data_IF_027967811026
#
_entry.id   IF_027967811026
#
_cell.length_a   1.000
_cell.length_b   1.000
_cell.length_c   1.000
_cell.angle_alpha   90.00
_cell.angle_beta   90.00
_cell.angle_gamma   90.00
#
_symmetry.space_group_name_H-M   'P 1'
#
loop_
_entity.id
_entity.type
_entity.pdbx_description
1 polymer ?
#
# COMPACT_ATOMS: atom_id res chain seq x y z
N UNK A 1 10.92 -37.61 39.45
CA UNK A 1 10.19 -36.98 38.68
C UNK A 1 9.29 -35.55 38.55
N UNK A 2 9.42 -35.04 39.30
CA UNK A 2 8.64 -33.90 39.55
C UNK A 2 8.97 -32.19 39.33
N UNK A 3 10.22 -32.21 39.23
CA UNK A 3 10.87 -31.27 38.60
C UNK A 3 11.31 -30.74 36.87
N UNK A 4 10.51 -31.92 36.13
CA UNK A 4 10.77 -31.92 34.92
C UNK A 4 9.04 -31.17 34.23
N UNK A 5 8.10 -31.98 35.29
CA UNK A 5 6.66 -31.22 35.02
C UNK A 5 6.34 -30.16 34.98
N UNK A 6 7.23 -29.36 35.95
CA UNK A 6 7.22 -27.80 35.73
C UNK A 6 8.31 -27.20 34.74
N UNK A 7 9.13 -27.50 34.06
CA UNK A 7 10.27 -27.26 33.30
C UNK A 7 9.35 -26.81 31.93
N UNK A 8 8.71 -27.76 31.49
CA UNK A 8 8.02 -27.33 30.01
C UNK A 8 6.65 -26.03 29.80
N UNK A 9 6.13 -26.09 31.09
CA UNK A 9 5.36 -25.35 31.09
C UNK A 9 5.47 -23.68 31.46
N UNK A 10 6.53 -23.28 32.41
CA UNK A 10 7.47 -22.31 32.18
C UNK A 10 8.11 -21.93 31.19
N UNK A 11 8.78 -22.85 30.39
CA UNK A 11 9.73 -22.82 29.43
C UNK A 11 8.44 -22.37 28.19
N UNK A 12 7.64 -22.39 27.92
CA UNK A 12 6.35 -22.07 26.98
C UNK A 12 6.10 -20.71 27.43
N UNK A 13 5.69 -20.47 28.65
CA UNK A 13 5.41 -19.23 29.17
C UNK A 13 6.19 -18.69 28.90
N UNK A 14 7.41 -18.18 28.94
CA UNK A 14 8.53 -17.49 28.70
C UNK A 14 9.13 -17.27 27.27
N UNK A 15 8.65 -18.40 26.19
CA UNK A 15 8.57 -18.35 24.83
C UNK A 15 7.08 -17.61 24.42
N UNK A 16 6.25 -17.80 24.73
CA UNK A 16 4.91 -17.07 24.39
C UNK A 16 5.15 -15.60 24.67
N UNK A 17 5.49 -15.16 26.25
CA UNK A 17 5.42 -13.59 26.49
C UNK A 17 6.90 -13.17 25.59
N UNK A 18 7.81 -13.42 25.41
CA UNK A 18 8.91 -13.10 24.50
C UNK A 18 8.49 -12.66 22.82
N UNK A 19 7.46 -13.90 22.94
CA UNK A 19 6.88 -13.55 21.26
C UNK A 19 6.03 -12.22 20.76
N UNK A 20 4.97 -12.25 22.38
CA UNK A 20 3.82 -10.79 22.31
C UNK A 20 4.97 -9.77 22.80
N UNK A 21 5.99 -9.56 23.81
CA UNK A 21 7.55 -8.70 23.65
C UNK A 21 7.76 -8.24 21.94
N UNK A 22 7.74 -9.00 21.11
CA UNK A 22 8.07 -8.98 20.04
C UNK A 22 7.22 -7.88 19.09
N UNK A 23 6.21 -8.46 18.98
CA UNK A 23 4.62 -7.86 18.76
C UNK A 23 4.56 -6.26 19.47
N UNK A 24 5.27 -6.46 20.22
CA UNK A 24 4.82 -4.92 21.22
C UNK A 24 3.50 -4.70 22.39
N UNK A 25 3.51 -5.79 22.62
CA UNK A 25 2.56 -6.00 23.16
C UNK A 25 2.95 -6.84 24.75
N UNK A 26 3.28 -5.78 26.15
CA UNK A 26 3.09 -5.93 27.27
C UNK A 26 1.99 -7.27 27.76
N UNK A 27 2.00 -7.60 29.22
CA UNK A 27 0.91 -8.33 30.17
C UNK A 27 -0.25 -7.18 30.16
N UNK A 28 0.69 -6.21 30.36
CA UNK A 28 -0.28 -5.09 31.33
C UNK A 28 -0.96 -4.62 29.80
N UNK A 29 -0.52 -4.51 28.52
CA UNK A 29 -1.48 -3.95 27.26
C UNK A 29 -2.48 -5.06 27.65
N UNK A 30 -2.37 -6.40 27.50
CA UNK A 30 -3.13 -7.64 27.10
C UNK A 30 -4.20 -7.61 27.95
N UNK A 31 -4.39 -7.39 29.52
CA UNK A 31 -5.09 -7.07 30.50
C UNK A 31 -5.91 -5.84 30.17
N UNK A 32 -5.18 -4.62 29.77
CA UNK A 32 -6.12 -3.37 29.55
C UNK A 32 -6.92 -3.50 28.12
N UNK A 33 -6.42 -4.42 27.34
CA UNK A 33 -7.47 -4.55 25.93
C UNK A 33 -8.79 -5.56 25.95
N UNK A 34 -8.37 -6.60 26.99
CA UNK A 34 -9.69 -7.36 27.11
C UNK A 34 -10.32 -6.72 28.31
N UNK A 35 -10.03 -5.89 29.27
CA UNK A 35 -10.75 -5.39 30.24
C UNK A 35 -11.60 -4.45 29.67
N UNK A 36 -11.00 -3.13 29.04
CA UNK A 36 -10.96 -2.07 28.02
C UNK A 36 -12.37 -2.64 26.71
N UNK A 37 -12.58 -3.49 25.95
CA UNK A 37 -12.94 -4.08 25.19
C UNK A 37 -14.35 -4.47 26.21
N UNK A 38 -14.37 -5.05 27.21
CA UNK A 38 -15.21 -5.59 27.52
C UNK A 38 -16.24 -4.22 28.23
N UNK A 39 -15.66 -3.63 28.66
CA UNK A 39 -16.18 -2.17 29.21
C UNK A 39 -17.08 -1.16 28.18
N UNK A 40 -15.92 -1.29 26.77
CA UNK A 40 -16.44 -0.62 25.99
C UNK A 40 -17.87 -1.14 25.20
N UNK A 41 -17.89 -2.65 25.33
CA UNK A 41 -19.44 -3.76 25.05
C UNK A 41 -20.35 -2.79 26.05
N UNK A 42 -20.14 -3.46 27.43
CA UNK A 42 -21.00 -2.54 28.44
C UNK A 42 -21.70 -1.35 28.20
N UNK A 43 -20.92 -0.25 28.33
CA UNK A 43 -21.11 0.76 28.10
C UNK A 43 -21.86 1.10 26.72
N UNK A 44 -21.89 0.56 25.59
CA UNK A 44 -22.77 0.46 24.53
C UNK A 44 -24.10 -0.46 24.30
N UNK A 45 -24.16 -1.21 25.79
CA UNK A 45 -25.27 -2.51 26.04
C UNK A 45 -24.92 -3.59 24.79
N UNK A 46 -24.93 -3.58 23.70
CA UNK A 46 -24.60 -4.24 22.79
C UNK A 46 -23.16 -4.17 21.81
N UNK A 47 -22.96 -5.33 21.26
CA UNK A 47 -21.39 -4.77 19.80
C UNK A 47 -21.41 -4.69 19.15
N UNK A 48 -22.97 -4.21 18.24
CA UNK A 48 -23.27 -3.90 17.32
C UNK A 48 -23.71 -1.82 17.24
N UNK A 49 -23.55 -1.80 18.46
CA UNK A 49 -23.92 -0.46 18.66
C UNK A 49 -22.33 0.31 19.18
N UNK A 50 -21.59 -0.75 19.91
CA UNK A 50 -20.23 -0.18 20.56
C UNK A 50 -19.94 -0.11 18.73
N UNK A 51 -19.41 -1.42 18.11
CA UNK A 51 -18.99 -0.89 16.67
C UNK A 51 -19.63 0.18 15.88
N UNK A 52 -20.92 0.44 16.18
CA UNK A 52 -21.25 2.00 15.26
C UNK A 52 -20.90 3.41 15.73
N UNK A 53 -20.73 3.23 16.94
CA UNK A 53 -20.13 4.10 17.62
C UNK A 53 -18.57 4.53 17.53
N UNK A 54 -18.03 3.47 17.11
CA UNK A 54 -16.37 3.11 17.12
C UNK A 54 -16.15 3.62 15.39
N UNK A 55 -16.79 3.39 14.22
CA UNK A 55 -17.25 3.05 13.04
C UNK A 55 -17.42 5.16 12.63
N UNK A 56 -18.41 5.41 13.50
CA UNK A 56 -18.64 6.79 13.14
C UNK A 56 -17.94 7.99 13.92
N UNK A 57 -16.74 7.34 15.00
CA UNK A 57 -15.88 8.30 15.36
C UNK A 57 -14.53 7.96 14.23
N UNK A 58 -14.08 6.94 13.99
CA UNK A 58 -13.28 6.70 12.98
C UNK A 58 -13.86 7.67 11.69
N UNK A 59 -14.65 7.97 11.19
CA UNK A 59 -15.17 8.44 9.96
C UNK A 59 -15.37 10.25 10.63
N UNK A 60 -14.97 10.29 11.54
CA UNK A 60 -14.95 12.22 12.22
C UNK A 60 -13.30 12.54 12.01
N UNK A 61 -12.33 11.05 12.82
CA UNK A 61 -11.08 11.57 13.28
C UNK A 61 -10.25 10.89 12.26
N UNK A 62 -10.40 10.53 11.65
CA UNK A 62 -9.13 9.33 10.49
C UNK A 62 -9.56 10.36 9.12
N UNK A 63 -8.66 11.23 9.07
CA UNK A 63 -8.72 11.83 7.55
C UNK A 63 -8.80 11.37 6.32
N UNK A 64 -9.95 11.73 5.58
CA UNK A 64 -10.65 10.57 4.23
C UNK A 64 -11.22 10.01 4.72
N UNK A 65 -11.50 9.13 5.52
CA UNK A 65 -12.06 7.90 6.10
C UNK A 65 -13.71 7.71 5.28
N UNK A 66 -14.09 8.63 5.53
CA UNK A 66 -15.52 8.42 4.29
C UNK A 66 -15.29 8.22 3.08
N UNK A 67 -14.67 8.80 2.64
CA UNK A 67 -13.98 8.66 1.04
C UNK A 67 -14.11 7.16 0.81
N UNK A 68 -13.70 6.17 1.78
CA UNK A 68 -13.55 4.83 1.32
C UNK A 68 -14.57 4.28 1.24
N UNK A 69 -15.60 4.53 1.42
CA UNK A 69 -16.94 3.61 1.96
C UNK A 69 -18.43 4.64 1.14
N UNK A 70 -17.81 4.39 -0.48
CA UNK A 70 -18.94 4.88 -1.37
C UNK A 70 -20.24 3.99 -1.86
N UNK A 71 -20.25 2.74 -1.47
CA UNK A 71 -21.33 1.48 -1.53
C UNK A 71 -22.10 2.47 -1.05
N UNK A 72 -22.30 2.46 0.30
CA UNK A 72 -23.17 3.33 1.36
C UNK A 72 -23.39 4.93 1.55
N UNK A 73 -22.74 5.67 0.65
CA UNK A 73 -22.37 7.01 1.04
C UNK A 73 -22.06 7.68 2.47
N UNK A 74 -20.77 7.14 2.92
CA UNK A 74 -20.51 7.24 4.21
C UNK A 74 -20.53 9.09 4.42
N UNK A 75 -20.91 10.20 3.61
CA UNK A 75 -20.61 11.42 4.00
C UNK A 75 -22.72 11.82 3.99
N UNK A 76 -23.40 10.74 4.25
CA UNK A 76 -24.59 10.94 4.37
C UNK A 76 -24.70 11.22 6.20
N UNK A 77 -25.63 11.33 6.68
CA UNK A 77 -25.87 11.95 8.83
C UNK A 77 -25.69 10.61 9.17
N UNK A 78 -25.12 10.87 10.25
CA UNK A 78 -25.08 9.55 11.13
C UNK A 78 -26.03 9.31 11.57
N UNK A 79 -27.44 9.21 11.12
CA UNK A 79 -28.90 8.59 11.18
C UNK A 79 -29.23 7.81 10.28
N UNK A 80 -28.90 8.60 8.90
CA UNK A 80 -29.24 8.00 7.93
C UNK A 80 -28.30 6.66 7.66
N UNK A 81 -27.02 6.79 8.40
CA UNK A 81 -25.79 5.52 8.57
C UNK A 81 -26.50 4.65 9.46
N UNK A 82 -26.92 4.81 10.49
CA UNK A 82 -27.61 3.62 11.63
C UNK A 82 -28.96 3.10 11.06
N UNK A 83 -29.61 3.38 9.83
CA UNK A 83 -30.68 2.66 9.17
C UNK A 83 -30.08 2.56 7.81
N UNK A 84 -28.93 2.27 7.35
CA UNK A 84 -28.49 1.35 5.95
C UNK A 84 -27.78 0.63 6.47
N UNK A 85 -28.65 -0.64 5.33
CA UNK A 85 -27.94 -1.78 6.12
C UNK A 85 -26.74 -2.28 5.18
N UNK A 86 -26.48 -1.49 4.16
CA UNK A 86 -25.16 -1.93 3.90
C UNK A 86 -23.38 -1.63 4.74
N UNK A 87 -24.46 0.07 5.38
CA UNK A 87 -23.37 0.73 6.60
C UNK A 87 -23.47 -0.21 8.06
N UNK A 88 -24.23 -0.78 8.34
CA UNK A 88 -24.77 -1.69 9.52
C UNK A 88 -24.01 -3.02 9.17
N UNK A 89 -23.74 -3.81 7.65
CA UNK A 89 -22.94 -5.14 7.50
C UNK A 89 -21.69 -4.53 7.56
N UNK A 90 -20.98 -3.54 7.33
CA UNK A 90 -19.75 -2.87 6.90
C UNK A 90 -19.30 -2.48 8.87
N UNK A 91 -19.94 -2.30 9.40
CA UNK A 91 -19.94 -2.27 10.85
C UNK A 91 -19.71 -3.74 11.39
N UNK A 92 -20.31 -4.18 11.34
CA UNK A 92 -20.35 -6.17 11.84
C UNK A 92 -19.15 -6.75 11.13
N UNK A 93 -18.66 -6.62 9.88
CA UNK A 93 -17.21 -6.87 9.71
C UNK A 93 -16.30 -6.35 10.49
N UNK A 94 -16.12 -4.90 10.53
CA UNK A 94 -14.83 -4.30 11.33
C UNK A 94 -14.86 -4.79 12.67
N UNK A 95 -15.87 -4.87 13.48
CA UNK A 95 -16.46 -5.28 15.16
C UNK A 95 -15.77 -6.57 14.79
N UNK A 96 -16.36 -7.58 13.82
CA UNK A 96 -15.76 -9.20 13.86
C UNK A 96 -14.35 -8.97 14.32
N UNK A 97 -13.88 -8.28 13.02
CA UNK A 97 -12.10 -8.10 13.21
C UNK A 97 -11.49 -8.01 13.89
N UNK A 98 -12.25 -6.59 15.12
CA UNK A 98 -11.56 -6.44 16.44
C UNK A 98 -11.59 -7.93 17.25
N UNK A 99 -12.68 -8.08 17.70
CA UNK A 99 -13.18 -8.99 18.42
C UNK A 99 -12.07 -10.03 18.08
N UNK A 100 -11.82 -10.14 17.13
CA UNK A 100 -11.09 -11.58 16.75
C UNK A 100 -9.57 -11.24 17.21
N UNK A 101 -8.82 -9.72 17.57
CA UNK A 101 -7.69 -9.63 17.51
C UNK A 101 -7.66 -9.45 18.85
N UNK A 102 -8.81 -9.07 19.61
CA UNK A 102 -8.86 -8.71 21.31
C UNK A 102 -9.05 -10.33 21.22
N UNK A 103 -9.63 -11.05 21.31
CA UNK A 103 -9.92 -12.43 21.46
C UNK A 103 -8.50 -13.58 21.26
N UNK A 104 -7.39 -12.50 20.52
CA UNK A 104 -6.13 -13.28 20.70
C UNK A 104 -4.91 -12.78 21.25
N UNK A 105 -5.34 -11.69 22.13
CA UNK A 105 -4.19 -11.00 22.14
C UNK A 105 -3.45 -11.90 23.30
N UNK A 106 -3.81 -12.73 23.88
CA UNK A 106 -3.32 -13.81 24.67
C UNK A 106 -2.35 -15.17 23.77
N UNK A 107 -2.75 -15.01 22.22
CA UNK A 107 -1.92 -16.08 21.30
C UNK A 107 -1.20 -15.31 20.73
N UNK A 108 0.05 -14.93 20.98
CA UNK A 108 1.07 -14.21 19.72
C UNK A 108 0.90 -15.28 18.42
N UNK A 109 0.72 -16.37 18.50
CA UNK A 109 0.90 -16.98 17.02
C UNK A 109 -0.22 -16.71 16.09
N UNK A 110 -1.80 -16.72 16.58
CA UNK A 110 -3.35 -16.58 16.54
C UNK A 110 -3.37 -14.80 16.20
N UNK A 111 -2.64 -14.10 17.05
CA UNK A 111 -2.54 -12.68 16.69
C UNK A 111 -1.59 -12.52 15.50
N UNK A 112 -0.54 -12.48 15.57
CA UNK A 112 0.58 -12.43 14.84
C UNK A 112 -0.69 -12.43 13.01
N UNK A 113 -1.04 -14.08 13.23
CA UNK A 113 -1.79 -14.09 11.82
C UNK A 113 -2.75 -13.45 11.23
N UNK A 114 -3.30 -12.96 12.72
CA UNK A 114 -4.71 -12.69 12.48
C UNK A 114 -4.41 -11.20 11.73
N UNK A 115 -3.08 -9.95 12.06
CA UNK A 115 -2.66 -8.81 12.01
C UNK A 115 -2.20 -9.30 10.44
N UNK A 116 -1.47 -10.30 10.40
CA UNK A 116 -0.57 -10.08 8.90
C UNK A 116 -2.06 -10.30 7.83
N UNK A 117 -2.69 -11.48 8.24
CA UNK A 117 -4.09 -11.57 7.24
C UNK A 117 -5.01 -10.26 7.05
N UNK A 118 -5.09 -9.35 8.10
CA UNK A 118 -5.54 -8.26 7.95
C UNK A 118 -5.10 -7.02 7.38
N UNK A 119 -3.70 -6.90 7.54
CA UNK A 119 -2.62 -5.65 6.90
C UNK A 119 -2.73 -6.48 5.13
N UNK A 120 -2.44 -7.59 4.80
CA UNK A 120 -2.99 -7.72 3.18
C UNK A 120 -3.74 -7.58 2.62
N UNK A 121 -4.86 -8.39 3.30
CA UNK A 121 -6.54 -7.75 2.83
C UNK A 121 -6.27 -6.10 2.40
N UNK A 122 -5.91 -5.56 3.57
CA UNK A 122 -6.42 -3.92 3.19
C UNK A 122 -5.35 -3.38 2.36
N UNK A 123 -3.83 -3.73 2.45
CA UNK A 123 -3.17 -3.38 1.45
C UNK A 123 -3.44 -3.77 -0.03
N UNK A 124 -4.39 -4.97 -0.42
CA UNK A 124 -4.85 -5.58 -1.68
C UNK A 124 -6.54 -5.10 -1.84
N UNK A 125 -6.55 -3.84 -1.08
CA UNK A 125 -7.98 -3.15 -1.33
C UNK A 125 -7.12 -2.53 -2.23
N UNK A 126 -8.08 -1.67 -3.47
CA UNK A 126 -7.59 -0.69 -3.91
C UNK A 126 -8.62 0.54 -4.34
N UNK A 127 -7.89 1.86 -4.39
CA UNK A 127 -6.67 2.44 -4.25
C UNK A 127 -6.38 1.58 -2.31
N UNK A 128 -4.81 0.99 -2.18
CA UNK A 128 -4.60 0.30 -1.07
C UNK A 128 -5.13 1.49 0.01
N UNK A 129 -5.69 1.04 1.40
CA UNK A 129 -5.99 1.03 2.90
C UNK A 129 -4.32 0.64 3.86
N UNK A 130 -3.79 2.31 3.58
CA UNK A 130 -2.53 1.68 4.22
C UNK A 130 -1.96 2.43 5.72
N UNK A 131 -0.87 2.76 5.90
CA UNK A 131 -0.26 3.54 7.04
C UNK A 131 -0.98 5.11 7.00
N UNK A 132 -1.50 5.60 5.60
CA UNK A 132 -1.82 6.63 5.65
C UNK A 132 -3.50 7.06 6.33
N UNK A 133 -4.25 5.65 6.64
CA UNK A 133 -5.37 5.48 7.16
C UNK A 133 -4.74 4.72 9.07
N UNK A 134 -4.32 3.85 8.86
CA UNK A 134 -4.14 3.66 10.01
C UNK A 134 -3.00 3.74 10.83
N UNK A 135 -1.91 4.79 10.47
CA UNK A 135 -1.79 5.68 11.44
C UNK A 135 -2.21 6.62 12.00
N UNK A 136 -3.21 7.31 11.79
CA UNK A 136 -4.50 8.03 12.03
C UNK A 136 -4.81 7.44 13.19
N UNK A 137 -5.27 6.33 13.21
CA UNK A 137 -5.95 5.30 14.08
C UNK A 137 -5.36 5.09 15.56
N UNK A 138 -3.49 4.25 15.17
CA UNK A 138 -2.71 4.51 16.63
C UNK A 138 -2.71 5.83 16.81
N UNK A 139 -2.69 6.79 15.82
CA UNK A 139 -2.64 8.22 16.46
C UNK A 139 -3.79 8.49 17.72
N UNK A 140 -4.78 8.60 17.67
CA UNK A 140 -5.99 8.67 17.88
C UNK A 140 -6.69 8.24 18.85
N UNK A 141 -6.67 6.45 18.62
CA UNK A 141 -7.48 5.68 19.25
C UNK A 141 -7.86 5.66 20.60
N UNK A 142 -6.94 6.24 21.31
CA UNK A 142 -6.57 6.35 23.08
C UNK A 142 -7.04 7.37 23.50
N UNK A 143 -7.87 8.23 22.63
CA UNK A 143 -9.28 9.51 22.70
C UNK A 143 -10.39 9.06 22.88
N UNK A 144 -10.90 8.14 21.59
CA UNK A 144 -12.01 7.15 21.76
C UNK A 144 -12.55 6.17 23.32
N UNK A 145 -11.18 5.55 23.50
CA UNK A 145 -11.27 5.05 24.92
C UNK A 145 -11.20 5.86 25.79
N UNK A 146 -10.81 6.81 26.36
CA UNK A 146 -10.92 7.43 27.10
C UNK A 146 -12.14 8.18 27.21
N UNK A 147 -12.25 9.10 26.12
CA UNK A 147 -13.86 9.53 25.78
C UNK A 147 -15.05 8.96 26.09
N UNK A 148 -15.02 7.32 25.89
CA UNK A 148 -16.34 6.48 25.72
C UNK A 148 -16.03 5.67 27.02
N UNK A 149 -14.58 5.95 27.59
CA UNK A 149 -15.08 4.82 29.33
C UNK A 149 -15.13 6.01 30.50
N UNK A 150 -15.19 7.44 29.95
CA UNK A 150 -14.42 8.41 30.81
C UNK A 150 -13.77 8.03 31.95
N UNK A 151 -12.41 7.26 31.25
CA UNK A 151 -11.07 7.65 31.67
C UNK A 151 -10.00 8.44 31.05
N UNK A 152 -8.72 8.74 31.78
CA UNK A 152 -7.75 9.20 31.01
C UNK A 152 -7.09 8.95 29.70
N UNK A 153 -6.67 9.96 28.95
CA UNK A 153 -6.38 9.43 27.77
C UNK A 153 -4.78 8.53 27.80
N UNK A 154 -4.14 8.71 28.75
CA UNK A 154 -3.03 8.57 29.06
C UNK A 154 -3.03 6.98 29.96
N UNK A 155 -4.45 6.50 30.26
CA UNK A 155 -4.67 5.25 31.19
C UNK A 155 -3.84 4.32 30.46
N UNK A 156 -3.54 3.27 30.77
CA UNK A 156 -2.86 2.00 30.68
C UNK A 156 -4.15 1.21 29.95
N UNK A 157 -5.33 1.23 30.11
CA UNK A 157 -6.48 0.68 29.02
C UNK A 157 -6.22 1.73 27.54
N UNK A 158 -5.95 2.78 27.66
CA UNK A 158 -6.05 3.90 26.77
C UNK A 158 -4.66 3.81 25.74
N UNK A 159 -3.75 3.31 26.62
CA UNK A 159 -2.33 3.25 25.84
C UNK A 159 -2.25 1.77 24.96
N UNK A 160 -3.00 0.64 25.58
CA UNK A 160 -3.09 -0.50 25.45
C UNK A 160 -3.45 -0.84 23.84
N UNK A 161 -4.65 0.19 23.76
CA UNK A 161 -5.08 0.53 22.76
C UNK A 161 -3.71 0.67 21.28
N UNK A 162 -3.63 2.39 22.05
CA UNK A 162 -2.37 2.61 20.55
C UNK A 162 -1.10 1.59 20.75
N UNK A 163 -0.23 0.78 21.26
CA UNK A 163 0.28 -0.43 21.35
C UNK A 163 -0.18 -1.58 19.96
N UNK A 164 -1.40 -1.58 20.78
CA UNK A 164 -2.00 -2.96 19.38
C UNK A 164 -2.24 -2.32 17.90
N UNK A 165 -2.54 -1.33 17.61
CA UNK A 165 -2.83 -0.71 16.30
C UNK A 165 -1.09 -0.31 16.26
N UNK A 166 0.13 0.43 17.12
CA UNK A 166 1.04 -0.04 16.62
C UNK A 166 2.11 -0.99 16.40
N UNK A 167 1.79 -2.29 16.93
CA UNK A 167 1.81 -3.82 15.84
C UNK A 167 1.17 -3.63 14.88
N UNK A 168 0.06 -3.58 14.93
CA UNK A 168 -0.79 -3.31 13.67
C UNK A 168 0.11 -2.76 12.46
N UNK A 169 0.68 -1.44 12.46
CA UNK A 169 1.16 -0.71 11.81
C UNK A 169 2.84 -1.15 11.46
N UNK A 170 3.39 -1.51 12.49
CA UNK A 170 4.68 -2.55 12.29
C UNK A 170 4.91 -3.20 11.04
N UNK A 171 3.58 -4.38 11.51
CA UNK A 171 3.55 -5.50 10.17
C UNK A 171 2.99 -4.97 9.26
N UNK A 172 1.98 -3.96 9.08
CA UNK A 172 1.52 -3.16 7.66
C UNK A 172 2.61 -2.58 6.63
N UNK A 173 3.54 -1.74 7.75
CA UNK A 173 5.05 -1.39 7.01
C UNK A 173 5.71 -2.18 6.47
N UNK A 174 6.20 -3.37 7.13
CA UNK A 174 7.33 -4.65 6.63
C UNK A 174 5.99 -5.22 5.53
N UNK A 175 5.01 -4.93 5.52
CA UNK A 175 4.72 -5.85 4.13
C UNK A 175 4.03 -5.21 3.29
N UNK A 176 4.18 -3.97 3.41
CA UNK A 176 3.94 -2.81 2.38
C UNK A 176 5.38 -2.55 1.59
N UNK A 177 6.63 -2.65 2.51
CA UNK A 177 7.70 -2.88 1.74
C UNK A 177 8.08 -4.21 0.38
N UNK A 178 7.45 -5.38 1.11
CA UNK A 178 7.67 -6.74 0.24
C UNK A 178 6.51 -6.36 -0.51
N UNK A 179 5.66 -5.71 -0.61
CA UNK A 179 4.54 -5.73 -1.77
C UNK A 179 4.90 -4.80 -2.76
N UNK A 180 6.09 -3.47 -2.36
CA UNK A 180 6.35 -2.47 -3.59
C UNK A 180 7.59 -3.50 -3.75
N UNK A 181 8.14 -4.70 -3.49
CA UNK A 181 9.04 -4.95 -3.49
C UNK A 181 10.80 -3.97 -3.80
N UNK A 182 10.49 -3.28 -2.70
CA UNK A 182 12.18 -2.58 -2.25
C UNK A 182 12.45 -2.55 -1.13
N UNK A 183 14.10 -3.20 -1.18
CA UNK A 183 14.82 -3.71 0.29
C UNK A 183 15.71 -2.33 0.75
N UNK A 184 15.88 -2.43 2.15
CA UNK A 184 16.64 -1.40 2.69
C UNK A 184 17.61 -0.94 2.01
N UNK A 185 18.48 -1.93 1.65
CA UNK A 185 19.67 -1.72 0.89
C UNK A 185 18.80 -0.91 -0.54
N UNK A 186 18.08 -1.36 -1.15
CA UNK A 186 18.03 -0.58 -2.26
C UNK A 186 17.32 0.94 -2.33
N UNK A 187 17.31 1.20 -1.00
CA UNK A 187 16.14 2.59 -0.21
C UNK A 187 17.10 3.57 -0.07
N UNK A 188 18.76 2.82 0.55
CA UNK A 188 19.72 3.40 0.67
C UNK A 188 20.34 4.35 -0.66
N UNK A 189 20.88 3.01 -1.09
CA UNK A 189 21.52 3.32 -2.54
C UNK A 189 20.31 3.93 -3.18
N UNK A 190 18.81 4.03 -3.59
CA UNK A 190 18.21 5.22 -4.25
C UNK A 190 18.44 6.31 -3.62
N UNK A 191 18.21 6.56 -2.09
CA UNK A 191 18.58 7.89 -1.68
C UNK A 191 20.26 8.66 -1.97
N UNK A 192 21.14 7.87 -1.57
CA UNK A 192 22.47 8.22 -2.30
C UNK A 192 22.48 8.36 -3.74
N UNK A 193 22.19 7.75 -4.29
CA UNK A 193 22.65 7.90 -5.79
C UNK A 193 21.55 8.89 -6.46
N UNK A 194 20.28 9.41 -6.19
CA UNK A 194 19.44 10.34 -6.18
C UNK A 194 20.38 11.59 -5.28
N UNK A 195 21.35 12.13 -4.92
CA UNK A 195 22.06 13.06 -4.12
C UNK A 195 22.80 13.21 -5.67
N UNK A 196 23.96 12.37 -5.60
CA UNK A 196 24.81 11.95 -6.87
C UNK A 196 24.35 12.56 -8.10
N UNK A 197 23.58 11.92 -8.86
CA UNK A 197 22.46 12.18 -10.26
C UNK A 197 22.23 13.96 -10.06
N UNK A 198 21.77 14.38 -8.80
CA UNK A 198 21.26 15.80 -8.57
C UNK A 198 22.00 16.65 -8.09
N UNK A 199 23.56 16.62 -8.03
CA UNK A 199 24.40 16.93 -7.71
C UNK A 199 24.84 18.57 -8.61
N UNK A 200 24.51 17.89 -9.90
CA UNK A 200 24.85 19.23 -10.55
C UNK A 200 23.59 20.16 -11.04
N UNK A 201 22.20 19.88 -10.39
CA UNK A 201 21.09 20.31 -10.40
C UNK A 201 20.15 19.81 -11.13
N UNK A 202 18.83 19.36 -10.47
CA UNK A 202 17.96 18.98 -10.82
C UNK A 202 17.00 18.70 -12.08
N UNK A 203 16.88 20.43 -12.12
CA UNK A 203 16.91 20.25 -14.02
C UNK A 203 17.73 19.86 -14.77
N UNK A 204 19.16 19.69 -14.41
CA UNK A 204 20.17 19.44 -15.55
C UNK A 204 19.76 17.66 -15.77
N UNK A 205 19.84 17.04 -14.84
CA UNK A 205 19.46 15.84 -15.14
C UNK A 205 17.84 15.28 -15.41
N UNK A 206 17.04 16.05 -15.03
CA UNK A 206 15.86 15.84 -15.49
C UNK A 206 15.59 15.93 -17.36
N UNK A 207 16.73 16.78 -17.63
CA UNK A 207 16.67 17.24 -19.05
C UNK A 207 17.42 16.37 -19.87
N UNK A 208 18.61 15.35 -18.87
CA UNK A 208 19.25 14.30 -19.52
C UNK A 208 18.56 13.26 -19.72
N UNK A 209 17.72 13.14 -18.51
CA UNK A 209 16.81 11.88 -18.31
C UNK A 209 15.64 11.99 -19.41
N UNK A 210 14.93 12.69 -19.49
CA UNK A 210 13.95 13.05 -20.66
C UNK A 210 14.07 13.15 -22.10
N UNK A 211 15.34 13.61 -22.68
CA UNK A 211 15.92 13.47 -24.14
C UNK A 211 16.31 11.80 -23.89
N UNK A 212 17.01 11.54 -22.90
CA UNK A 212 17.14 10.01 -23.41
C UNK A 212 16.46 9.34 -23.60
N UNK A 213 15.42 9.19 -22.66
CA UNK A 213 13.84 8.65 -22.69
C UNK A 213 13.41 8.62 -23.93
N UNK A 214 13.40 10.21 -24.59
CA UNK A 214 12.92 10.21 -25.84
C UNK A 214 13.90 9.17 -26.73
N UNK A 215 14.65 8.86 -26.78
CA UNK A 215 15.57 8.27 -27.35
C UNK A 215 15.34 6.73 -27.28
N UNK A 216 15.18 6.47 -26.42
CA UNK A 216 15.41 4.92 -25.79
C UNK A 216 13.98 4.61 -25.70
N UNK A 217 13.13 4.97 -25.44
CA UNK A 217 11.71 4.53 -25.13
C UNK A 217 10.75 5.20 -26.73
N UNK A 218 10.13 3.81 -27.10
CA UNK A 218 9.60 4.09 -28.41
C UNK A 218 8.38 4.52 -28.53
N UNK A 219 7.66 5.81 -29.20
CA UNK A 219 7.07 6.54 -28.99
C UNK A 219 7.00 7.32 -27.69
N UNK A 220 7.80 7.64 -27.08
CA UNK A 220 7.32 7.80 -25.56
C UNK A 220 7.32 9.84 -26.19
N UNK A 221 8.41 10.04 -27.20
CA UNK A 221 8.49 11.60 -27.77
C UNK A 221 6.98 12.34 -28.24
N UNK A 222 6.19 11.08 -28.54
CA UNK A 222 4.96 11.27 -28.81
C UNK A 222 3.50 12.07 -28.03
N UNK A 223 4.09 11.61 -26.69
CA UNK A 223 3.41 11.70 -25.29
C UNK A 223 3.43 13.13 -25.40
N UNK A 224 4.22 13.65 -25.57
CA UNK A 224 4.45 14.81 -25.48
C UNK A 224 3.90 16.04 -25.89
N UNK A 225 2.57 16.48 -25.84
CA UNK A 225 1.87 17.38 -27.00
C UNK A 225 2.00 19.06 -26.35
N UNK A 226 2.40 19.45 -25.42
CA UNK A 226 2.24 20.58 -24.42
C UNK A 226 3.68 21.80 -25.07
N UNK A 227 4.36 21.13 -25.85
CA UNK A 227 5.43 21.67 -26.75
C UNK A 227 6.07 20.67 -27.69
N UNK A 228 6.54 21.66 -28.58
CA UNK A 228 7.24 20.61 -30.33
C UNK A 228 8.07 19.35 -29.84
N UNK A 229 7.95 18.55 -29.32
CA UNK A 229 8.62 17.11 -29.05
C UNK A 229 9.97 17.21 -30.33
N UNK A 230 9.34 17.23 -31.22
CA UNK A 230 10.39 16.62 -32.22
C UNK A 230 11.75 17.73 -32.79
N UNK A 231 11.50 18.91 -32.06
CA UNK A 231 12.55 19.53 -32.11
C UNK A 231 14.15 19.49 -31.52
N UNK A 232 15.00 19.99 -32.08
CA UNK A 232 16.44 19.27 -31.90
C UNK A 232 16.58 19.36 -30.17
N UNK A 233 17.56 18.56 -29.62
CA UNK A 233 17.72 18.73 -28.51
C UNK A 233 18.11 20.05 -27.84
N UNK A 234 19.38 20.88 -28.84
CA UNK A 234 19.34 21.55 -28.55
C UNK A 234 18.55 22.88 -27.95
N UNK A 235 17.44 22.96 -28.92
CA UNK A 235 16.28 23.74 -29.25
C UNK A 235 15.27 23.02 -28.06
N UNK A 236 15.02 21.99 -27.62
CA UNK A 236 14.42 21.72 -26.39
C UNK A 236 14.79 21.91 -24.90
N UNK A 237 16.43 22.09 -25.33
CA UNK A 237 16.81 22.72 -23.24
C UNK A 237 16.41 24.24 -23.71
N UNK A 238 16.19 24.58 -24.64
CA UNK A 238 15.78 26.34 -24.17
C UNK A 238 14.53 26.37 -24.47
N UNK A 239 13.51 25.27 -24.64
CA UNK A 239 11.99 25.36 -24.52
C UNK A 239 11.56 25.50 -23.08
N UNK A 240 10.67 26.48 -23.62
CA UNK A 240 10.12 26.55 -21.45
C UNK A 240 9.17 25.53 -21.43
N UNK A 241 8.33 25.16 -22.31
CA UNK A 241 7.35 24.12 -21.83
C UNK A 241 7.75 23.25 -21.46
N UNK A 242 9.18 22.68 -22.15
CA UNK A 242 9.42 21.32 -21.78
C UNK A 242 10.16 21.30 -21.17
N UNK A 243 11.34 22.33 -20.23
CA UNK A 243 11.85 22.56 -19.18
C UNK A 243 11.06 22.46 -17.78
N UNK A 244 9.95 22.72 -18.15
CA UNK A 244 8.59 22.92 -17.12
C UNK A 244 7.53 21.32 -17.01
N UNK A 245 7.99 20.95 -17.75
CA UNK A 245 7.79 19.77 -17.92
C UNK A 245 8.53 18.63 -17.28
N UNK A 246 9.86 18.34 -17.63
CA UNK A 246 11.39 18.27 -16.98
C UNK A 246 11.24 18.35 -15.39
N UNK A 247 10.88 19.68 -15.03
CA UNK A 247 10.89 20.02 -13.35
C UNK A 247 9.64 19.26 -13.18
N UNK A 248 8.46 18.57 -13.70
CA UNK A 248 7.40 17.78 -12.88
C UNK A 248 7.90 16.56 -12.50
N UNK A 249 8.45 16.22 -14.03
CA UNK A 249 8.93 14.85 -14.16
C UNK A 249 10.21 14.49 -12.52
N UNK A 250 10.90 15.09 -12.88
CA UNK A 250 12.03 15.32 -12.10
C UNK A 250 11.00 15.27 -10.48
N UNK A 251 10.34 16.43 -9.75
CA UNK A 251 9.88 16.81 -8.82
C UNK A 251 8.53 15.24 -8.50
N UNK A 252 8.24 14.92 -9.61
CA UNK A 252 7.47 13.52 -8.82
C UNK A 252 8.86 12.49 -8.99
N UNK A 253 9.70 12.01 -9.23
CA UNK A 253 10.92 10.99 -8.79
C UNK A 253 11.15 11.31 -7.45
N UNK A 254 11.82 12.64 -6.87
CA UNK A 254 11.86 13.59 -5.92
C UNK A 254 10.91 12.46 -5.01
N UNK A 255 9.77 12.99 -4.91
CA UNK A 255 8.35 12.73 -4.28
C UNK A 255 8.50 11.33 -3.79
N UNK A 256 8.73 10.26 -4.75
CA UNK A 256 8.87 8.99 -4.45
C UNK A 256 10.40 8.42 -3.57
N UNK A 257 11.72 9.16 -4.65
CA UNK A 257 12.38 8.92 -3.85
C UNK A 257 12.68 9.63 -1.58
N UNK A 258 11.93 10.89 -1.59
CA UNK A 258 11.59 10.96 -0.24
C UNK A 258 10.78 10.78 0.64
N UNK A 259 9.80 9.88 -0.09
CA UNK A 259 9.06 8.71 0.14
C UNK A 259 9.64 7.09 0.79
N UNK A 260 10.75 7.17 0.30
CA UNK A 260 11.38 6.18 0.73
C UNK A 260 11.34 5.26 2.07
N UNK A 261 11.70 6.60 2.89
CA UNK A 261 11.95 5.99 4.04
C UNK A 261 10.28 5.85 5.26
N UNK A 262 9.22 6.16 4.39
CA UNK A 262 7.65 6.11 5.06
C UNK A 262 6.93 5.31 3.93
N UNK A 263 7.32 3.68 3.99
CA UNK A 263 6.42 2.17 3.25
C UNK A 263 5.10 2.88 2.48
N UNK A 264 4.63 3.41 3.45
CA UNK A 264 2.89 3.78 3.36
C UNK A 264 2.90 4.97 2.40
N UNK A 265 3.62 5.95 2.69
CA UNK A 265 4.02 6.96 1.77
C UNK A 265 4.44 6.71 0.68
N UNK A 266 5.48 5.64 -0.08
CA UNK A 266 5.89 5.14 -1.19
C UNK A 266 4.57 4.46 -1.66
N UNK A 267 3.82 3.41 -1.11
CA UNK A 267 2.86 3.20 -1.44
C UNK A 267 1.78 4.08 -2.41
N UNK A 268 1.28 5.16 -1.26
CA UNK A 268 0.33 6.34 -1.65
C UNK A 268 1.01 7.17 -2.85
N UNK A 269 2.28 7.26 -2.69
CA UNK A 269 2.85 8.19 -3.89
C UNK A 269 3.19 7.16 -5.27
N UNK A 270 2.82 6.17 -5.35
CA UNK A 270 2.95 5.36 -6.08
C UNK A 270 1.42 5.13 -7.16
N UNK A 271 0.70 4.70 -5.97
CA UNK A 271 -0.82 4.38 -6.33
C UNK A 271 -1.65 6.02 -7.05
N UNK A 272 -1.10 7.05 -6.67
CA UNK A 272 -1.60 8.39 -7.10
C UNK A 272 -0.78 8.38 -8.36
N UNK A 273 0.32 8.47 -8.52
CA UNK A 273 1.43 8.76 -9.92
C UNK A 273 0.82 7.95 -11.05
N UNK A 274 0.32 6.48 -10.72
CA UNK A 274 -0.86 5.48 -11.77
C UNK A 274 -1.87 6.26 -11.88
N UNK A 275 -2.61 6.77 -11.06
CA UNK A 275 -4.16 7.19 -11.48
C UNK A 275 -3.99 8.21 -12.01
N UNK A 276 -2.76 9.04 -11.97
CA UNK A 276 -2.72 10.69 -12.66
C UNK A 276 -2.44 9.87 -14.05
N UNK A 277 -1.34 8.68 -14.66
CA UNK A 277 -0.72 8.36 -15.63
C UNK A 277 -2.13 7.80 -16.60
N UNK A 278 -2.80 6.93 -15.80
CA UNK A 278 -4.23 6.00 -16.37
C UNK A 278 -5.31 6.98 -16.89
N UNK A 279 -5.27 8.58 -16.27
CA UNK A 279 -6.41 9.33 -16.74
C UNK A 279 -5.78 10.13 -17.51
N UNK A 280 -4.89 10.31 -18.27
CA UNK A 280 -4.54 10.68 -19.30
C UNK A 280 -5.25 10.33 -20.46
N UNK A 281 -5.40 11.27 -21.65
CA UNK A 281 -6.34 10.81 -22.61
C UNK A 281 -5.26 11.36 -23.87
N UNK A 282 -4.77 10.48 -24.81
CA UNK A 282 -4.49 9.04 -24.36
C UNK A 282 -4.36 8.61 -23.37
N UNK A 283 -4.30 7.64 -22.34
CA UNK A 283 -3.59 6.90 -20.77
C UNK A 283 -1.94 6.48 -21.51
N UNK A 284 -1.26 7.30 -20.42
CA UNK A 284 0.17 6.29 -20.28
C UNK A 284 0.44 5.55 -19.62
N UNK A 285 0.37 4.32 -19.90
CA UNK A 285 0.35 2.86 -19.51
C UNK A 285 1.50 2.03 -19.62
N UNK A 286 1.29 0.90 -19.14
CA UNK A 286 2.29 -0.12 -19.05
C UNK A 286 3.35 -0.04 -20.24
N UNK A 287 3.04 0.28 -21.34
CA UNK A 287 3.47 0.17 -22.87
C UNK A 287 4.39 1.27 -22.91
N UNK A 288 4.52 2.88 -21.76
CA UNK A 288 5.85 3.21 -22.10
C UNK A 288 6.82 2.78 -21.04
N UNK A 289 5.82 2.43 -19.63
CA UNK A 289 7.17 2.58 -18.65
C UNK A 289 7.55 0.87 -18.43
N UNK A 290 7.35 -0.03 -19.16
CA UNK A 290 7.58 -1.66 -19.20
C UNK A 290 8.98 -1.08 -20.23
N UNK A 291 9.48 -0.35 -21.06
CA UNK A 291 10.62 -0.55 -21.47
C UNK A 291 11.18 0.65 -21.50
N UNK A 292 10.70 1.78 -20.35
CA UNK A 292 11.74 2.15 -19.86
C UNK A 292 12.15 1.93 -18.30
N UNK A 293 11.20 0.72 -17.74
CA UNK A 293 12.01 -0.45 -16.69
C UNK A 293 12.88 -0.72 -17.30
N UNK A 294 12.92 -1.74 -18.60
CA UNK A 294 13.97 -2.53 -18.98
C UNK A 294 15.16 -1.89 -19.39
N UNK A 295 15.55 -0.35 -19.49
CA UNK A 295 16.76 0.33 -20.00
C UNK A 295 16.84 1.33 -19.25
N UNK A 296 16.48 1.67 -18.09
CA UNK A 296 16.73 3.09 -17.29
C UNK A 296 17.96 2.58 -16.60
N UNK A 297 18.65 1.11 -16.27
CA UNK A 297 19.91 0.72 -16.14
C UNK A 297 20.87 1.67 -17.06
N UNK A 298 20.68 1.20 -18.17
CA UNK A 298 22.34 2.28 -18.99
C UNK A 298 22.08 3.56 -18.83
N UNK A 299 21.23 4.42 -18.27
CA UNK A 299 21.21 5.20 -18.42
C UNK A 299 21.78 5.64 -17.09
N UNK A 300 21.25 5.19 -15.87
CA UNK A 300 21.88 5.35 -14.49
C UNK A 300 22.94 5.03 -14.39
N UNK A 301 24.00 4.33 -15.07
CA UNK A 301 25.14 4.13 -15.31
C UNK A 301 25.81 4.47 -15.95
N UNK A 302 25.64 5.15 -16.20
CA UNK A 302 26.44 6.44 -17.58
C UNK A 302 26.44 7.66 -16.59
N UNK A 303 25.10 8.28 -15.98
CA UNK A 303 24.88 9.00 -15.28
C UNK A 303 25.89 9.35 -14.13
N UNK A 304 25.95 8.12 -13.41
CA UNK A 304 26.95 7.53 -11.79
C UNK A 304 28.43 7.41 -12.89
N UNK A 305 28.80 7.17 -13.55
CA UNK A 305 29.87 6.50 -14.57
C UNK A 305 29.78 5.38 -13.83
N UNK A 306 29.52 4.13 -13.59
CA UNK A 306 29.67 2.87 -12.87
C UNK A 306 29.10 1.57 -13.97
N UNK A 307 29.54 0.87 -13.26
CA UNK A 307 29.76 -0.51 -14.38
C UNK A 307 28.06 -1.29 -14.39
N UNK A 308 28.03 -2.01 -15.13
CA UNK A 308 26.40 -2.81 -15.63
C UNK A 308 25.93 -3.54 -14.32
N UNK A 309 27.10 -4.03 -13.59
CA UNK A 309 26.75 -4.50 -12.12
C UNK A 309 26.68 -4.07 -11.24
N UNK A 310 26.32 -2.58 -11.32
CA UNK A 310 25.75 -1.68 -10.30
C UNK A 310 24.79 -1.77 -9.33
N UNK A 311 24.88 -2.08 -8.37
CA UNK A 311 23.82 -1.97 -7.13
C UNK A 311 22.80 -1.02 -7.24
N UNK A 312 23.14 0.26 -7.81
CA UNK A 312 22.57 1.54 -7.68
C UNK A 312 21.84 1.39 -9.05
N UNK A 313 22.52 1.10 -10.27
CA UNK A 313 21.52 1.08 -11.63
C UNK A 313 20.42 -0.25 -11.35
N UNK A 314 20.70 -1.14 -10.94
CA UNK A 314 19.50 -1.72 -10.62
C UNK A 314 18.63 -1.68 -9.25
N UNK A 315 19.00 -0.64 -8.48
CA UNK A 315 18.10 0.13 -7.46
C UNK A 315 17.07 0.66 -8.37
N UNK A 316 17.34 1.36 -8.95
CA UNK A 316 16.56 2.57 -9.87
C UNK A 316 15.51 1.63 -10.93
N UNK A 317 16.18 0.66 -11.43
CA UNK A 317 15.49 -0.35 -12.49
C UNK A 317 14.18 -0.85 -11.57
N UNK A 318 14.74 -1.38 -10.44
CA UNK A 318 13.40 -2.24 -9.67
C UNK A 318 12.56 -0.76 -8.91
N UNK A 319 13.00 0.31 -8.29
CA UNK A 319 12.20 1.27 -8.32
C UNK A 319 10.90 1.35 -9.45
N UNK A 320 11.39 1.74 -10.41
CA UNK A 320 10.74 1.68 -11.92
C UNK A 320 10.16 0.82 -11.88
N UNK A 321 10.27 -0.45 -11.60
CA UNK A 321 9.56 -1.75 -11.72
C UNK A 321 8.54 -1.88 -10.37
N UNK A 322 8.69 -1.21 -9.41
CA UNK A 322 7.76 -1.42 -8.37
C UNK A 322 6.53 -0.25 -8.73
N UNK A 323 6.69 0.29 -9.51
CA UNK A 323 5.83 1.34 -10.23
C UNK A 323 4.76 0.73 -10.80
N UNK A 324 5.95 -0.22 -11.72
CA UNK A 324 4.93 -0.65 -13.17
C UNK A 324 4.53 -1.82 -12.58
N UNK A 325 4.58 -2.51 -11.45
CA UNK A 325 3.53 -3.58 -11.30
C UNK A 325 2.49 -2.52 -10.37
N UNK A 326 2.50 -1.47 -9.88
CA UNK A 326 0.91 -0.49 -8.96
C UNK A 326 0.04 -0.33 -10.57
N UNK A 327 1.02 0.10 -11.75
CA UNK A 327 0.51 0.44 -12.93
C UNK A 327 -0.73 -0.87 -13.38
N UNK A 328 0.17 -2.34 -13.22
CA UNK A 328 -0.60 -2.70 -14.03
C UNK A 328 -1.79 -3.65 -13.18
N UNK A 329 -1.58 -3.09 -11.93
CA UNK A 329 -2.92 -3.68 -10.55
C UNK A 329 -3.84 -2.77 -10.97
N UNK A 330 -3.82 -1.57 -11.22
CA UNK A 330 -4.48 -0.36 -11.30
C UNK A 330 -5.35 -0.53 -12.72
N UNK A 331 -4.09 -0.50 -14.09
CA UNK A 331 -5.11 -0.95 -15.49
C UNK A 331 -5.64 -1.79 -15.23
N UNK A 332 -6.17 -2.91 -14.95
CA UNK A 332 -6.60 -4.27 -15.02
C UNK A 332 -8.07 -3.65 -13.52
N UNK A 333 -7.87 -2.63 -13.32
CA UNK A 333 -9.25 -2.19 -12.71
C UNK A 333 -10.14 -1.05 -13.66
N UNK A 334 -8.80 -0.15 -13.85
CA UNK A 334 -9.73 0.46 -14.90
C UNK A 334 -10.29 0.00 -16.11
N UNK A 335 -9.86 -1.08 -16.58
CA UNK A 335 -10.80 -1.62 -17.60
C UNK A 335 -12.09 -2.35 -16.81
N UNK A 336 -12.32 -2.36 -15.72
CA UNK A 336 -13.26 -2.96 -15.00
C UNK A 336 -13.38 -4.74 -14.70
N UNK A 337 -12.03 -4.83 -14.33
CA UNK A 337 -11.99 -6.45 -13.97
C UNK A 337 -12.30 -6.26 -12.50
N UNK A 338 -12.37 -7.37 -11.78
CA UNK A 338 -12.33 -7.70 -10.44
C UNK A 338 -11.69 -8.86 -9.93
N UNK A 339 -11.19 -8.98 -9.30
CA UNK A 339 -10.25 -10.27 -8.74
C UNK A 339 -10.95 -11.69 -9.02
N UNK A 340 -12.27 -11.63 -8.49
CA UNK A 340 -13.19 -12.03 -8.58
C UNK A 340 -12.77 -12.90 -10.20
N UNK A 341 -13.40 -11.48 -11.52
CA UNK A 341 -13.37 -11.96 -13.06
C UNK A 341 -11.95 -12.52 -13.38
N UNK A 342 -11.28 -12.10 -12.57
CA UNK A 342 -9.35 -12.80 -13.31
C UNK A 342 -9.59 -14.18 -12.76
N UNK A 343 -9.84 -14.62 -12.00
CA UNK A 343 -10.07 -15.76 -10.71
C UNK A 343 -11.03 -16.28 -12.01
N UNK A 344 -11.73 -16.10 -12.67
CA UNK A 344 -12.86 -17.11 -13.22
C UNK A 344 -12.11 -16.98 -14.49
N UNK A 345 -11.42 -15.56 -14.99
CA UNK A 345 -10.87 -15.96 -17.13
C UNK A 345 -9.56 -16.83 -16.34
N UNK A 346 -8.96 -16.80 -15.80
CA UNK A 346 -7.47 -17.45 -15.42
C UNK A 346 -8.20 -19.23 -15.46
N UNK A 347 -9.18 -19.35 -14.53
CA UNK A 347 -10.02 -20.35 -14.33
C UNK A 347 -10.49 -21.07 -15.62
N UNK A 348 -11.25 -20.10 -16.56
CA UNK A 348 -12.11 -20.84 -17.75
C UNK A 348 -10.87 -20.88 -18.96
N UNK A 349 -9.73 -19.96 -19.08
CA UNK A 349 -8.57 -20.49 -19.86
C UNK A 349 -7.60 -21.94 -19.64
N UNK A 350 -7.68 -21.86 -17.87
CA UNK A 350 -6.87 -23.68 -17.96
C UNK A 350 -7.51 -24.39 -18.83
N UNK A 351 -9.04 -24.41 -18.60
CA UNK A 351 -10.70 -25.21 -18.94
C UNK A 351 -10.23 -25.25 -20.80
N UNK A 352 -10.00 -24.50 -21.17
CA UNK A 352 -10.55 -24.04 -22.05
C UNK A 352 -8.48 -24.60 -23.13
N UNK A 353 -7.46 -24.20 -22.56
CA UNK A 353 -6.11 -24.73 -22.71
C UNK A 353 -6.22 -26.78 -22.93
N UNK A 354 -6.95 -27.08 -21.61
CA UNK A 354 -6.91 -28.48 -21.31
C UNK A 354 -7.81 -28.95 -22.31
N UNK A 355 -8.71 -28.73 -23.14
CA UNK A 355 -9.98 -29.15 -23.40
C UNK A 355 -9.32 -28.92 -24.95
N UNK A 356 -8.84 -28.31 -25.43
CA UNK A 356 -7.48 -28.12 -26.95
C UNK A 356 -6.74 -28.31 -26.77
N UNK A 357 -6.30 -29.25 -25.83
CA UNK A 357 -4.84 -30.18 -26.04
C UNK A 357 -3.91 -29.01 -26.05
N UNK A 358 -3.53 -27.82 -25.48
CA UNK A 358 -2.81 -26.89 -25.82
C UNK A 358 -2.62 -25.44 -25.75
N UNK A 359 -2.34 -24.38 -25.34
CA UNK A 359 -2.41 -22.92 -25.69
C UNK A 359 -2.59 -22.36 -27.11
N UNK A 360 -2.09 -23.24 -27.92
CA UNK A 360 -2.03 -22.86 -29.92
C UNK A 360 -3.48 -23.44 -30.34
N UNK A 361 -4.07 -24.18 -29.80
CA UNK A 361 -5.08 -24.92 -30.18
C UNK A 361 -6.13 -24.15 -29.77
N UNK A 362 -6.03 -23.76 -28.35
CA UNK A 362 -7.21 -23.17 -27.21
C UNK A 362 -7.44 -21.88 -28.40
N UNK A 363 -6.38 -21.28 -28.71
CA UNK A 363 -6.39 -19.39 -29.61
C UNK A 363 -6.94 -19.87 -30.60
N UNK A 364 -6.63 -20.58 -31.37
CA UNK A 364 -7.02 -21.31 -33.13
C UNK A 364 -8.87 -20.72 -32.96
N UNK A 365 -9.20 -21.61 -31.84
CA UNK A 365 -10.51 -22.21 -31.59
C UNK A 365 -11.25 -20.40 -31.32
N UNK A 366 -10.20 -20.13 -30.42
CA UNK A 366 -11.29 -19.08 -29.77
C UNK A 366 -11.66 -17.66 -30.81
N UNK A 367 -10.28 -17.59 -31.79
CA UNK A 367 -10.13 -16.61 -33.17
C UNK A 367 -11.42 -17.21 -34.08
N UNK A 368 -11.15 -18.44 -34.59
CA UNK A 368 -12.48 -18.69 -35.35
C UNK A 368 -14.08 -18.80 -34.75
N UNK A 369 -14.03 -18.61 -33.27
CA UNK A 369 -15.20 -18.74 -33.05
C UNK A 369 -15.53 -16.71 -32.45
N UNK A 370 -14.44 -16.23 -32.83
CA UNK A 370 -14.93 -14.89 -32.86
C UNK A 370 -14.97 -14.46 -34.40
N UNK A 371 -14.48 -15.49 -35.26
CA UNK A 371 -15.02 -14.73 -36.90
C UNK A 371 -16.59 -15.37 -36.99
#
# INVERSE_FOLDING_TARGET
>A
SIQRTRLVPAYNTVLREHSLEKIGLSDDDRKGLESSWKKLLEAAGDKKTAGTNLVLWLFDNVPKMRDRFTKFNAHQSDDALKANAEFNKQVDVIVSGLVTLVSNVNNPAALQAGIERLVDTHLNMQPSIGLSYFGSVQQYIHLYIAKTLNIAADSDEAKSWTHLWAAFNKVLKEHSLEKIGITDSERKLLISSWKKLTAGGKQNFGVDLVLWMFENVSNMRDQFTKFDAHQSDSALRQDAGFLRQVSRIVGGLETLINSLNEPGKLQDSLEKLTDAHLHFVPSVGVEFFAPLKDKIHFFIEKALNVDSSSAEAQAWTDLIGAFNKVLVDHTIQHIGLSDSDRKALDSSWKKLRSGAGGRKNAGTNLVLWML
#
